data_IF_702253839902
#
_entry.id   IF_702253839902
#
_cell.length_a   1.000
_cell.length_b   1.000
_cell.length_c   1.000
_cell.angle_alpha   90.00
_cell.angle_beta   90.00
_cell.angle_gamma   90.00
#
_symmetry.space_group_name_H-M   'P 1'
#
loop_
_entity.id
_entity.type
_entity.pdbx_description
1 polymer ?
#
# COMPACT_ATOMS: atom_id res chain seq x y z
N UNK A 1 0.62 -15.88 41.53
CA UNK A 1 -0.63 -15.48 40.94
C UNK A 1 -0.88 -15.38 39.78
N UNK A 2 -1.96 -15.41 38.67
CA UNK A 2 -2.31 -15.36 37.58
C UNK A 2 -3.06 -13.93 38.00
N UNK A 3 -1.92 -13.21 36.92
CA UNK A 3 -2.74 -11.57 36.99
C UNK A 3 -4.37 -11.69 36.25
N UNK A 4 -4.96 -10.89 37.06
CA UNK A 4 -6.91 -10.54 36.27
C UNK A 4 -6.71 -10.92 34.90
N UNK A 5 -7.60 -11.01 34.16
CA UNK A 5 -7.58 -10.24 32.16
C UNK A 5 -7.29 -8.94 32.04
N UNK A 6 -8.51 -8.33 33.26
CA UNK A 6 -8.04 -6.96 33.76
C UNK A 6 -7.04 -6.19 33.57
N UNK A 7 -6.20 -7.14 34.20
CA UNK A 7 -4.66 -6.40 34.54
C UNK A 7 -4.43 -6.67 33.13
N UNK A 8 -3.68 -7.94 32.85
CA UNK A 8 -3.37 -7.82 31.62
C UNK A 8 -3.71 -6.95 30.45
N UNK A 9 -4.94 -6.71 30.59
CA UNK A 9 -5.12 -5.83 28.78
C UNK A 9 -4.69 -4.04 29.33
N UNK A 10 -4.83 -3.82 31.21
CA UNK A 10 -4.51 -2.18 31.39
C UNK A 10 -2.90 -2.36 31.09
N UNK A 11 -1.79 -3.74 31.56
CA UNK A 11 -0.56 -3.37 30.86
C UNK A 11 -0.33 -3.34 29.42
N UNK A 12 -1.33 -4.38 28.55
CA UNK A 12 -1.12 -3.88 27.42
C UNK A 12 -1.42 -2.55 26.83
N UNK A 13 -2.19 -1.99 27.06
CA UNK A 13 -2.33 -0.49 27.17
C UNK A 13 -1.20 0.04 27.31
N UNK A 14 -0.71 0.18 28.69
CA UNK A 14 0.42 0.94 28.71
C UNK A 14 1.52 0.94 27.83
N UNK A 15 1.93 -0.43 27.92
CA UNK A 15 3.07 -1.06 27.05
C UNK A 15 2.78 -0.27 25.43
N UNK A 16 1.48 0.16 24.98
CA UNK A 16 1.70 0.93 23.79
C UNK A 16 1.80 2.32 23.86
N UNK A 17 1.80 3.08 24.81
CA UNK A 17 1.92 4.77 25.11
C UNK A 17 3.45 4.99 24.46
N UNK A 18 4.45 4.42 24.57
CA UNK A 18 6.18 4.92 23.99
C UNK A 18 5.53 4.79 22.49
N UNK A 19 4.92 3.90 21.80
CA UNK A 19 5.09 3.82 20.78
C UNK A 19 3.48 4.81 20.01
N UNK A 20 2.51 5.32 21.05
CA UNK A 20 1.43 6.20 20.53
C UNK A 20 2.30 7.81 20.64
N UNK A 21 3.28 7.95 21.87
CA UNK A 21 4.23 9.07 21.41
C UNK A 21 4.60 9.63 20.39
N UNK A 22 5.25 8.12 19.94
CA UNK A 22 6.54 7.98 18.55
C UNK A 22 5.55 8.52 17.47
N UNK A 23 4.72 8.35 17.46
CA UNK A 23 3.70 8.51 15.79
C UNK A 23 2.79 9.58 16.20
N UNK A 24 2.66 10.08 17.98
CA UNK A 24 1.60 11.35 17.31
C UNK A 24 2.32 12.17 16.24
N UNK A 25 0.68 12.67 15.86
CA UNK A 25 1.16 13.11 14.61
C UNK A 25 1.85 13.04 12.94
N UNK A 26 2.46 12.13 13.15
CA UNK A 26 3.27 11.34 12.07
C UNK A 26 2.24 11.23 10.57
N UNK A 27 2.46 11.26 9.95
CA UNK A 27 1.44 10.32 8.73
C UNK A 27 2.31 8.70 8.66
N UNK A 28 1.31 8.34 8.08
CA UNK A 28 1.48 6.34 8.46
C UNK A 28 0.38 6.37 7.15
N UNK A 29 1.40 5.94 6.17
CA UNK A 29 0.36 5.28 4.93
C UNK A 29 0.59 3.70 4.78
N UNK A 30 -1.03 3.38 4.51
CA UNK A 30 -1.23 1.82 4.55
C UNK A 30 -1.56 1.58 3.00
N UNK A 31 -0.37 0.65 2.52
CA UNK A 31 -0.85 -0.16 1.54
C UNK A 31 -1.91 -0.97 1.62
N UNK A 32 -3.04 -1.20 1.14
CA UNK A 32 -3.83 -2.75 1.50
C UNK A 32 -4.73 -3.08 0.30
N UNK A 33 -4.19 -4.39 0.12
CA UNK A 33 -4.50 -5.17 -1.07
C UNK A 33 -4.26 -6.13 -0.87
N UNK A 34 -4.48 -7.41 -2.15
CA UNK A 34 -3.85 -8.74 -2.49
C UNK A 34 -5.27 -9.51 -1.63
N UNK A 35 -4.86 -10.53 -0.84
CA UNK A 35 -6.04 -11.41 -0.40
C UNK A 35 -6.69 -11.18 1.31
N UNK A 36 -6.25 -9.92 1.13
CA UNK A 36 -6.91 -9.51 2.49
C UNK A 36 -7.89 -9.26 2.31
N UNK A 37 -8.53 -7.87 0.96
CA UNK A 37 -9.20 -7.63 0.85
C UNK A 37 -10.60 -8.00 0.33
N UNK A 38 -10.28 -9.65 0.18
CA UNK A 38 -11.60 -10.58 -0.37
C UNK A 38 -12.09 -11.23 1.14
N UNK A 39 -11.75 -10.82 2.48
CA UNK A 39 -11.90 -11.89 3.51
C UNK A 39 -12.96 -10.48 4.64
N UNK A 40 -13.95 -10.63 4.68
CA UNK A 40 -14.55 -9.54 5.96
C UNK A 40 -13.69 -9.69 6.79
N UNK A 41 -13.94 -10.54 7.56
CA UNK A 41 -13.30 -10.16 9.20
C UNK A 41 -11.65 -9.80 8.75
N UNK A 42 -11.02 -9.88 8.10
CA UNK A 42 -9.51 -9.65 7.81
C UNK A 42 -9.52 -7.85 7.32
N UNK A 43 -11.01 -7.69 6.65
CA UNK A 43 -11.43 -6.10 6.31
C UNK A 43 -12.14 -5.46 7.57
N UNK A 44 -12.90 -5.95 8.50
CA UNK A 44 -13.18 -5.58 9.60
C UNK A 44 -12.15 -4.82 10.51
N UNK A 45 -10.83 -5.85 10.45
CA UNK A 45 -9.91 -5.57 11.69
C UNK A 45 -9.00 -5.07 11.38
N UNK A 46 -9.02 -5.09 9.64
CA UNK A 46 -8.11 -3.43 9.34
C UNK A 46 -8.83 -1.76 9.66
N UNK A 47 -9.77 -2.02 9.22
CA UNK A 47 -10.43 -0.93 9.33
C UNK A 47 -10.59 -0.30 10.68
N UNK A 48 -10.94 -1.34 12.03
CA UNK A 48 -10.76 -1.28 13.39
C UNK A 48 -9.00 -0.98 13.60
N UNK A 49 -8.24 -0.97 12.84
CA UNK A 49 -6.74 -0.92 12.97
C UNK A 49 -6.66 0.92 12.65
N UNK A 50 -7.11 1.00 11.37
CA UNK A 50 -6.93 2.06 10.76
C UNK A 50 -7.63 3.28 11.99
N UNK A 51 -8.68 3.11 12.61
CA UNK A 51 -9.52 3.37 13.48
C UNK A 51 -8.42 3.97 14.63
N UNK A 52 -8.61 3.30 15.12
CA UNK A 52 -7.14 3.04 16.24
C UNK A 52 -6.00 3.73 15.91
N UNK A 53 -5.30 3.58 14.96
CA UNK A 53 -4.62 4.71 14.73
C UNK A 53 -4.98 6.02 14.55
N UNK A 54 -6.24 6.72 14.37
CA UNK A 54 -6.30 7.55 14.09
C UNK A 54 -6.43 8.25 14.96
N UNK A 55 -7.80 7.94 16.20
CA UNK A 55 -8.11 8.04 17.90
C UNK A 55 -6.85 8.10 18.49
N UNK A 56 -5.78 7.94 18.35
CA UNK A 56 -4.34 7.65 18.86
C UNK A 56 -3.40 9.18 18.28
N UNK A 57 -4.01 9.81 17.52
CA UNK A 57 -3.12 11.18 17.12
C UNK A 57 -2.13 11.08 15.86
N UNK A 58 -2.78 9.81 15.57
CA UNK A 58 -1.77 9.09 13.98
C UNK A 58 -2.75 9.49 12.87
N UNK A 59 -1.80 10.54 11.82
CA UNK A 59 -2.80 10.31 10.25
C UNK A 59 -2.45 9.68 9.79
N UNK A 60 -3.60 8.31 9.46
CA UNK A 60 -3.49 7.29 8.65
C UNK A 60 -3.83 7.50 7.26
N UNK A 61 -3.59 7.22 5.90
CA UNK A 61 -3.78 7.37 5.12
C UNK A 61 -3.85 5.73 4.31
N UNK A 62 -4.84 5.40 3.60
CA UNK A 62 -4.91 3.53 3.06
C UNK A 62 -4.80 4.71 1.56
N UNK A 63 -4.18 3.62 0.74
CA UNK A 63 -3.57 3.13 -0.37
C UNK A 63 -4.62 1.99 -0.55
N UNK A 64 -5.34 1.47 -1.68
CA UNK A 64 -5.77 0.35 -1.75
C UNK A 64 -5.41 -0.47 -3.32
N UNK A 65 -5.04 -1.79 -3.08
CA UNK A 65 -5.42 -2.59 -4.28
C UNK A 65 -6.68 -2.61 -4.74
N UNK A 66 -6.68 -3.59 -5.58
CA UNK A 66 -7.63 -4.29 -6.44
C UNK A 66 -7.93 -5.32 -7.41
N UNK A 67 -6.83 -5.69 -8.10
CA UNK A 67 -6.77 -6.53 -8.76
C UNK A 67 -7.50 -7.53 -8.99
N UNK A 68 -7.89 -8.78 -7.84
CA UNK A 68 -8.40 -9.90 -8.41
C UNK A 68 -10.10 -9.54 -8.13
N UNK A 69 -10.55 -8.24 -7.81
CA UNK A 69 -11.67 -7.78 -7.91
C UNK A 69 -11.86 -6.66 -9.85
N UNK A 70 -11.30 -6.48 -10.05
CA UNK A 70 -11.03 -5.66 -11.55
C UNK A 70 -11.00 -7.01 -12.16
N UNK A 71 -10.05 -8.04 -12.36
CA UNK A 71 -9.94 -9.69 -12.80
C UNK A 71 -11.76 -9.89 -13.06
N UNK A 72 -12.32 -10.58 -11.82
CA UNK A 72 -13.73 -10.39 -11.97
C UNK A 72 -14.42 -9.91 -12.63
N UNK A 73 -14.58 -8.38 -12.49
CA UNK A 73 -15.47 -7.35 -13.51
C UNK A 73 -15.39 -7.43 -14.55
N UNK A 74 -13.94 -7.59 -15.23
CA UNK A 74 -13.33 -7.98 -16.67
C UNK A 74 -14.32 -8.66 -17.08
N UNK A 75 -14.08 -10.63 -16.43
CA UNK A 75 -14.41 -11.72 -16.43
C UNK A 75 -15.95 -11.67 -16.56
N UNK A 76 -16.76 -11.12 -15.84
CA UNK A 76 -18.56 -10.77 -15.89
C UNK A 76 -18.60 -10.18 -17.50
N UNK A 77 -18.06 -9.28 -17.55
CA UNK A 77 -17.84 -8.33 -18.87
C UNK A 77 -17.49 -9.19 -20.19
N UNK A 78 -17.03 -10.10 -20.21
CA UNK A 78 -16.56 -11.25 -21.03
C UNK A 78 -15.43 -10.17 -21.78
N UNK A 79 -14.28 -9.92 -20.89
CA UNK A 79 -13.36 -9.07 -21.55
C UNK A 79 -12.18 -9.85 -20.50
N UNK A 80 -11.21 -10.46 -21.92
CA UNK A 80 -10.12 -11.07 -21.46
C UNK A 80 -8.74 -10.21 -20.53
N UNK A 81 -8.40 -10.43 -19.38
CA UNK A 81 -7.27 -9.97 -18.73
C UNK A 81 -5.70 -10.24 -19.01
N UNK A 82 -5.35 -9.68 -19.76
CA UNK A 82 -3.48 -9.93 -20.16
C UNK A 82 -3.17 -9.14 -18.92
N UNK A 83 -1.49 -10.17 -18.71
CA UNK A 83 -0.45 -9.22 -18.12
C UNK A 83 0.66 -9.69 -18.82
N UNK A 84 1.49 -8.19 -18.57
CA UNK A 84 3.01 -8.38 -19.13
C UNK A 84 3.89 -7.88 -18.13
N UNK A 85 5.10 -8.38 -18.14
CA UNK A 85 5.72 -7.67 -17.36
C UNK A 85 5.48 -7.31 -15.64
N UNK A 86 4.31 -8.08 -14.92
CA UNK A 86 3.69 -8.23 -13.81
C UNK A 86 2.80 -7.31 -13.76
N UNK A 87 2.52 -6.48 -14.71
CA UNK A 87 1.74 -5.46 -15.06
C UNK A 87 -0.14 -5.73 -15.76
N UNK A 88 -1.27 -5.25 -15.21
CA UNK A 88 -2.02 -5.54 -16.38
C UNK A 88 -2.23 -4.53 -17.48
N UNK A 89 -1.75 -5.36 -18.48
CA UNK A 89 -2.58 -4.70 -19.95
C UNK A 89 -3.63 -4.03 -20.03
N UNK A 90 -3.76 -2.70 -20.21
CA UNK A 90 -4.55 -1.70 -20.05
C UNK A 90 -5.06 -1.06 -21.09
N UNK A 91 -6.35 -1.27 -21.61
CA UNK A 91 -6.89 -0.52 -22.79
C UNK A 91 -7.99 0.24 -22.65
N UNK A 92 -8.43 1.32 -23.54
CA UNK A 92 -8.99 2.06 -23.66
C UNK A 92 -10.58 1.80 -22.32
N UNK A 93 -11.07 0.32 -23.18
CA UNK A 93 -12.27 -0.31 -22.14
C UNK A 93 -12.00 -0.79 -20.70
N UNK A 94 -10.89 -1.31 -20.95
CA UNK A 94 -10.22 -1.85 -19.64
C UNK A 94 -10.04 -0.67 -18.57
N UNK A 95 -9.60 0.34 -18.58
CA UNK A 95 -9.57 1.83 -17.87
C UNK A 95 -10.74 1.89 -17.11
N UNK A 96 -11.67 2.10 -18.14
CA UNK A 96 -12.94 2.59 -17.26
C UNK A 96 -13.50 1.73 -16.67
N UNK A 97 -13.63 0.63 -16.79
CA UNK A 97 -13.78 -0.97 -15.97
C UNK A 97 -12.88 -0.39 -14.41
N UNK A 98 -11.30 -0.48 -15.06
CA UNK A 98 -10.40 0.03 -13.45
C UNK A 98 -10.80 0.99 -12.77
N UNK A 99 -11.25 2.41 -13.38
CA UNK A 99 -11.40 2.98 -12.34
C UNK A 99 -12.69 3.19 -11.69
N UNK A 100 -14.03 2.83 -12.39
CA UNK A 100 -15.38 2.22 -11.98
C UNK A 100 -15.00 0.91 -10.18
N UNK A 101 -14.16 -0.03 -10.77
CA UNK A 101 -14.07 -0.72 -9.41
C UNK A 101 -12.85 -0.16 -8.71
N UNK A 102 -12.15 0.38 -8.88
CA UNK A 102 -10.89 0.69 -7.67
C UNK A 102 -11.49 2.18 -7.42
N UNK A 103 -12.37 3.23 -7.91
CA UNK A 103 -12.60 4.21 -7.36
C UNK A 103 -14.05 4.48 -6.62
N UNK A 104 -15.25 3.90 -7.15
CA UNK A 104 -16.34 3.31 -7.05
C UNK A 104 -16.46 2.32 -6.33
N UNK A 105 -16.19 1.43 -6.21
CA UNK A 105 -16.71 -0.51 -5.52
C UNK A 105 -15.66 -0.49 -4.46
N UNK A 106 -14.45 -0.93 -4.64
CA UNK A 106 -13.70 -0.95 -3.70
C UNK A 106 -13.22 -0.02 -2.53
N UNK A 107 -12.88 1.42 -3.16
CA UNK A 107 -12.56 2.19 -2.76
C UNK A 107 -13.88 2.86 -1.40
N UNK A 108 -15.28 2.75 -1.91
CA UNK A 108 -16.32 2.93 -1.24
C UNK A 108 -16.55 1.79 -0.23
N UNK A 109 -16.31 0.63 -0.54
CA UNK A 109 -16.53 -0.66 0.39
C UNK A 109 -15.34 -0.33 1.74
N UNK A 110 -13.95 0.23 1.36
CA UNK A 110 -13.61 0.39 2.47
C UNK A 110 -14.14 1.67 3.32
N UNK A 111 -14.10 2.24 2.43
CA UNK A 111 -14.64 3.49 3.29
C UNK A 111 -15.92 3.20 4.12
N UNK A 112 -16.92 2.57 4.11
CA UNK A 112 -18.04 2.07 4.64
C UNK A 112 -17.13 1.38 6.07
N UNK A 113 -16.41 0.40 5.61
CA UNK A 113 -15.85 -0.32 6.26
C UNK A 113 -15.04 0.50 7.50
N UNK A 114 -14.69 1.53 7.06
CA UNK A 114 -14.17 2.29 8.73
C UNK A 114 -14.77 3.04 9.54
N UNK A 115 -16.29 3.55 8.49
CA UNK A 115 -17.59 4.58 9.18
C UNK A 115 -17.98 3.79 9.63
N UNK A 116 -17.66 2.49 9.85
CA UNK A 116 -19.02 1.61 10.83
C UNK A 116 -17.33 1.52 11.91
N UNK A 117 -16.65 2.13 11.95
CA UNK A 117 -15.75 1.92 13.27
C UNK A 117 -16.74 3.14 14.59
N UNK A 118 -17.07 3.91 13.63
CA UNK A 118 -17.86 5.11 14.18
C UNK A 118 -16.38 6.58 14.13
N UNK A 119 -15.38 6.29 13.35
CA UNK A 119 -14.36 6.89 12.02
C UNK A 119 -14.95 8.04 11.13
N UNK A 120 -14.32 9.00 10.43
CA UNK A 120 -14.89 9.32 9.28
C UNK A 120 -13.63 9.03 8.36
N UNK A 121 -13.91 8.58 7.24
CA UNK A 121 -13.19 8.33 6.13
C UNK A 121 -13.45 8.98 5.20
N UNK A 122 -12.72 9.13 4.00
CA UNK A 122 -12.99 9.69 3.00
C UNK A 122 -12.34 9.27 1.34
N UNK A 123 -13.40 8.95 0.41
CA UNK A 123 -12.65 7.94 -0.61
C UNK A 123 -12.29 8.96 -1.61
N UNK A 124 -11.20 8.86 -2.35
CA UNK A 124 -10.37 9.84 -3.45
C UNK A 124 -10.25 8.73 -4.68
N UNK A 125 -9.85 9.14 -5.49
CA UNK A 125 -8.19 8.84 -6.49
C UNK A 125 -7.71 10.25 -6.79
N UNK A 126 -6.67 10.19 -7.64
CA UNK A 126 -5.67 10.71 -8.19
C UNK A 126 -6.67 11.98 -8.90
N UNK A 127 -7.36 11.93 -9.22
CA UNK A 127 -8.34 12.94 -9.96
C UNK A 127 -9.10 13.75 -8.67
N UNK A 128 -9.47 13.52 -7.72
CA UNK A 128 -9.59 14.76 -7.11
C UNK A 128 -8.57 15.59 -6.29
N UNK A 129 -9.06 17.17 -6.91
CA UNK A 129 -8.08 18.05 -6.77
C UNK A 129 -6.67 17.98 -7.40
N UNK A 130 -6.97 17.12 -8.56
CA UNK A 130 -5.69 17.09 -8.98
C UNK A 130 -4.57 16.68 -8.50
N UNK A 131 -4.79 15.54 -7.36
CA UNK A 131 -3.76 15.16 -6.01
C UNK A 131 -2.56 14.11 -7.08
N UNK A 132 -3.13 13.83 -7.96
CA UNK A 132 -1.98 13.03 -8.26
C UNK A 132 -2.05 13.22 -10.01
N UNK A 133 -0.44 13.31 -10.71
CA UNK A 133 -0.45 13.18 -12.44
C UNK A 133 0.56 12.20 -12.42
N UNK A 134 -0.31 11.49 -13.16
CA UNK A 134 0.84 9.83 -14.29
C UNK A 134 0.96 10.17 -15.80
N UNK A 135 2.04 9.64 -16.02
CA UNK A 135 2.19 9.59 -17.57
C UNK A 135 2.57 8.03 -18.13
N UNK A 136 2.10 7.57 -19.08
CA UNK A 136 2.51 6.26 -19.74
C UNK A 136 3.61 5.45 -19.36
N UNK A 137 3.32 4.40 -18.67
CA UNK A 137 4.15 3.57 -18.06
C UNK A 137 5.19 2.99 -19.11
N UNK A 138 6.84 3.32 -19.32
CA UNK A 138 7.26 2.56 -19.67
C UNK A 138 8.43 1.88 -19.34
N UNK A 139 7.81 -0.01 -19.63
CA UNK A 139 8.81 -0.69 -19.05
C UNK A 139 9.46 -1.61 -20.23
N UNK A 140 10.63 -1.81 -19.95
CA UNK A 140 11.49 -2.59 -20.96
C UNK A 140 11.46 -4.13 -20.32
N UNK A 141 11.05 -4.83 -21.16
CA UNK A 141 11.56 -6.31 -21.07
C UNK A 141 12.58 -6.89 -21.83
N UNK A 142 13.90 -7.77 -21.41
CA UNK A 142 14.84 -8.33 -22.12
C UNK A 142 13.88 -9.86 -22.85
N UNK A 143 13.86 -9.53 -24.13
CA UNK A 143 13.33 -11.39 -24.44
C UNK A 143 14.63 -12.20 -24.53
N UNK A 144 14.04 -13.15 -23.59
CA UNK A 144 14.84 -14.51 -23.03
C UNK A 144 15.65 -15.06 -23.92
N UNK A 145 14.98 -15.48 -25.25
CA UNK A 145 15.32 -16.02 -26.29
C UNK A 145 16.66 -14.99 -27.08
N UNK A 146 16.07 -14.07 -27.20
CA UNK A 146 16.97 -12.99 -28.54
C UNK A 146 17.74 -12.40 -27.78
N UNK A 147 17.92 -12.03 -26.70
CA UNK A 147 18.64 -11.07 -25.62
C UNK A 147 18.23 -9.33 -26.35
N UNK A 148 17.04 -9.68 -26.91
CA UNK A 148 16.77 -8.12 -27.23
C UNK A 148 16.27 -7.45 -26.04
N UNK A 149 16.07 -6.17 -25.95
CA UNK A 149 15.24 -5.38 -24.91
C UNK A 149 14.01 -4.66 -25.66
N UNK A 150 12.96 -5.14 -25.30
CA UNK A 150 11.54 -4.76 -25.70
C UNK A 150 10.81 -3.75 -24.98
N UNK A 151 10.56 -2.51 -25.87
CA UNK A 151 9.25 -1.89 -24.71
C UNK A 151 8.10 -2.13 -25.14
N UNK A 152 7.38 -2.56 -23.89
CA UNK A 152 6.07 -3.43 -23.86
C UNK A 152 4.83 -2.02 -23.55
N UNK A 153 4.00 -2.61 -24.65
CA UNK A 153 2.73 -1.59 -24.92
C UNK A 153 2.03 -1.85 -23.82
N UNK A 154 1.40 -1.34 -22.73
CA UNK A 154 0.80 -1.46 -21.31
C UNK A 154 -0.29 -1.05 -21.38
N UNK A 155 -0.59 -0.28 -22.60
CA UNK A 155 -1.71 1.04 -23.05
C UNK A 155 -2.06 2.19 -21.29
N UNK A 156 -3.15 1.86 -21.09
CA UNK A 156 -3.59 2.59 -20.19
C UNK A 156 -2.77 2.76 -18.49
N UNK A 157 -1.42 1.91 -18.09
CA UNK A 157 -0.97 2.12 -17.80
C UNK A 157 0.09 2.75 -17.24
N UNK A 158 -0.01 3.46 -16.02
CA UNK A 158 0.64 4.94 -15.67
C UNK A 158 1.71 4.51 -14.96
N UNK A 159 2.50 5.71 -14.43
CA UNK A 159 3.74 5.78 -13.37
C UNK A 159 3.12 7.51 -12.94
N UNK A 160 3.50 7.32 -11.49
CA UNK A 160 2.88 8.83 -10.82
C UNK A 160 4.38 9.41 -11.62
N UNK A 161 3.97 11.14 -11.58
CA UNK A 161 4.91 11.91 -12.07
C UNK A 161 5.30 12.74 -11.28
N UNK A 162 3.87 13.48 -10.68
CA UNK A 162 3.46 14.69 -9.27
C UNK A 162 2.44 13.91 -8.55
N UNK A 163 3.18 14.74 -7.81
CA UNK A 163 1.88 14.58 -6.37
C UNK A 163 1.51 15.84 -5.76
N UNK A 164 0.73 16.54 -5.86
CA UNK A 164 -0.47 18.01 -4.86
C UNK A 164 -0.62 17.26 -3.32
N UNK A 165 0.85 17.39 -2.81
CA UNK A 165 0.32 17.28 -1.34
C UNK A 165 -1.26 18.31 -0.38
N UNK A 166 -1.60 19.15 -0.76
CA UNK A 166 -2.56 20.34 -0.83
C UNK A 166 -3.73 19.56 -0.30
N UNK A 167 -4.57 18.89 -0.87
CA UNK A 167 -5.54 18.05 -0.59
C UNK A 167 -5.45 17.30 0.79
N UNK A 168 -4.23 16.31 0.82
CA UNK A 168 -3.90 15.49 1.85
C UNK A 168 -3.23 16.45 3.29
N UNK A 169 -3.16 17.50 2.92
CA UNK A 169 -2.33 18.58 3.93
C UNK A 169 -3.56 18.88 5.16
N UNK A 170 -4.90 19.30 4.11
CA UNK A 170 -6.04 19.44 4.54
C UNK A 170 -6.52 18.96 5.70
N UNK A 171 -6.53 17.41 4.78
CA UNK A 171 -7.15 16.12 5.43
C UNK A 171 -6.60 15.85 6.43
N UNK A 172 -4.84 16.25 6.42
CA UNK A 172 -4.52 15.61 8.09
C UNK A 172 -4.58 16.76 8.91
N UNK A 173 -5.25 17.34 8.95
CA UNK A 173 -5.58 18.60 9.84
C UNK A 173 -7.44 18.42 10.31
N UNK A 174 -7.81 17.49 9.47
CA UNK A 174 -9.27 17.17 9.95
C UNK A 174 -9.50 16.05 10.66
N UNK A 175 -10.30 15.53 11.02
CA UNK A 175 -10.58 14.09 11.38
C UNK A 175 -11.12 13.19 10.77
N UNK A 176 -10.51 12.92 9.13
CA UNK A 176 -11.20 12.77 8.02
C UNK A 176 -10.14 11.86 7.74
N UNK A 177 -9.79 9.92 7.39
CA UNK A 177 -9.19 9.33 6.87
C UNK A 177 -8.92 9.36 5.41
N UNK A 178 -8.29 9.65 4.58
CA UNK A 178 -8.39 9.28 3.21
C UNK A 178 -7.85 8.11 3.18
N UNK A 179 -8.87 7.37 1.87
CA UNK A 179 -9.04 6.12 1.29
C UNK A 179 -8.89 6.30 0.04
N UNK A 180 -7.46 5.85 -0.43
CA UNK A 180 -7.05 6.54 -1.98
C UNK A 180 -6.91 5.43 -3.16
N UNK A 181 -7.69 5.15 -4.07
CA UNK A 181 -7.71 4.46 -5.35
C UNK A 181 -6.34 4.71 -6.29
N UNK A 182 -5.41 4.17 -6.49
CA UNK A 182 -4.58 4.21 -7.76
C UNK A 182 -4.53 4.20 -8.94
N UNK A 183 -5.70 5.09 -9.45
CA UNK A 183 -6.26 6.05 -10.83
C UNK A 183 -5.48 7.45 -10.65
N UNK A 184 -5.10 8.21 -11.58
CA UNK A 184 -4.79 9.56 -11.76
C UNK A 184 -5.18 9.87 -13.26
N UNK A 185 -5.18 11.50 -13.25
CA UNK A 185 -5.03 11.85 -15.02
C UNK A 185 -3.71 12.12 -15.43
N UNK A 186 -3.45 11.79 -16.32
CA UNK A 186 -2.49 12.67 -17.60
C UNK A 186 -2.36 13.66 -17.55
N UNK A 187 -1.81 14.24 -18.30
CA UNK A 187 -1.74 15.79 -18.47
C UNK A 187 -2.44 16.02 -19.81
N UNK A 188 -2.11 14.83 -20.75
CA UNK A 188 -2.59 14.51 -22.28
C UNK A 188 -4.12 13.98 -21.74
N UNK A 189 -4.61 14.18 -20.72
CA UNK A 189 -6.16 14.10 -20.60
C UNK A 189 -6.63 12.49 -20.17
N UNK A 190 -6.03 12.03 -20.38
CA UNK A 190 -5.72 10.17 -20.00
C UNK A 190 -5.78 10.19 -18.93
N UNK A 191 -6.99 8.63 -18.66
CA UNK A 191 -7.07 8.13 -17.15
C UNK A 191 -6.39 7.34 -17.22
N UNK A 192 -5.52 6.90 -16.00
CA UNK A 192 -4.07 5.83 -15.85
C UNK A 192 -4.52 5.09 -14.80
N UNK A 193 -4.15 3.70 -15.30
CA UNK A 193 -4.29 2.75 -14.27
C UNK A 193 -2.59 2.25 -13.05
N UNK A 194 -2.38 2.48 -11.99
CA UNK A 194 -1.45 2.52 -11.42
C UNK A 194 -1.11 1.49 -10.77
N UNK A 195 0.10 0.84 -10.39
CA UNK A 195 0.52 -0.07 -9.45
C UNK A 195 0.49 0.32 -8.28
N UNK A 196 -0.40 -0.34 -6.93
CA UNK A 196 -0.80 0.37 -5.54
C UNK A 196 0.42 0.49 -5.17
N UNK A 197 1.51 -0.29 -4.78
CA UNK A 197 2.30 -0.14 -4.49
C UNK A 197 3.52 0.79 -4.69
N UNK A 198 3.16 1.25 -5.69
CA UNK A 198 4.34 2.22 -6.45
C UNK A 198 3.85 3.45 -6.11
N UNK A 199 2.01 3.44 -6.59
CA UNK A 199 0.97 4.87 -5.94
C UNK A 199 1.13 5.13 -4.12
N UNK A 200 1.15 4.27 -3.76
CA UNK A 200 1.59 4.80 -1.92
C UNK A 200 3.01 5.11 -1.59
N UNK A 201 4.04 4.36 -2.57
CA UNK A 201 5.04 5.01 -2.26
C UNK A 201 5.20 6.43 -2.88
N UNK A 202 4.61 6.92 -3.72
CA UNK A 202 4.77 8.22 -4.30
C UNK A 202 3.74 9.07 -3.11
N UNK A 203 2.81 8.76 -2.71
CA UNK A 203 2.41 9.81 -1.72
C UNK A 203 2.61 9.68 -0.70
N UNK A 204 3.40 8.55 -0.14
CA UNK A 204 4.46 8.39 0.92
C UNK A 204 5.49 8.77 0.96
N UNK A 205 6.23 9.20 -0.11
CA UNK A 205 7.55 10.11 -0.24
C UNK A 205 7.03 11.90 -0.42
N UNK A 206 5.80 12.24 -1.52
CA UNK A 206 5.70 13.44 -1.54
C UNK A 206 5.53 13.48 0.03
N UNK A 207 4.90 13.32 1.18
CA UNK A 207 4.37 12.93 2.92
C UNK A 207 5.55 13.39 3.24
N UNK A 208 6.53 12.69 3.07
CA UNK A 208 7.39 12.40 4.00
C UNK A 208 7.14 11.55 5.31
N UNK A 209 6.43 10.63 4.94
CA UNK A 209 5.77 9.80 5.90
C UNK A 209 6.76 8.80 6.74
N UNK A 210 6.49 9.19 8.16
CA UNK A 210 7.16 7.85 9.05
C UNK A 210 6.91 6.88 8.79
N UNK A 211 6.36 6.50 8.02
CA UNK A 211 6.24 4.22 7.46
C UNK A 211 5.42 4.69 6.30
N UNK A 212 5.75 3.81 5.97
CA UNK A 212 4.35 3.18 4.53
C UNK A 212 4.67 1.88 4.75
N UNK A 213 3.58 0.78 5.11
CA UNK A 213 3.25 -0.07 5.62
C UNK A 213 2.44 -1.36 3.88
N UNK A 214 3.38 -2.25 3.82
CA UNK A 214 2.51 -2.88 2.60
C UNK A 214 2.22 -4.39 3.06
N UNK A 215 0.83 -4.32 3.20
CA UNK A 215 0.26 -5.35 3.72
C UNK A 215 0.45 -6.28 2.68
N UNK A 216 0.85 -7.46 2.51
CA UNK A 216 0.91 -8.52 1.24
C UNK A 216 0.54 -9.68 2.26
N UNK A 217 1.16 -11.15 1.15
CA UNK A 217 0.07 -11.94 1.90
C UNK A 217 1.92 -13.05 2.23
N UNK A 218 2.87 -12.70 2.35
CA UNK A 218 4.13 -12.90 3.01
C UNK A 218 4.14 -12.38 4.26
N UNK A 219 5.33 -12.92 5.31
CA UNK A 219 5.48 -12.52 6.59
C UNK A 219 6.46 -10.94 7.34
N UNK A 220 6.94 -11.35 5.62
CA UNK A 220 8.30 -10.41 5.20
C UNK A 220 9.29 -10.83 4.29
N UNK A 221 10.69 -10.16 4.97
CA UNK A 221 12.00 -10.93 4.02
C UNK A 221 12.43 -12.19 4.80
N UNK A 222 12.58 -12.89 4.55
CA UNK A 222 13.10 -14.40 5.05
C UNK A 222 14.92 -14.34 4.88
N UNK A 223 15.88 -15.05 5.47
CA UNK A 223 16.97 -15.05 5.27
C UNK A 223 16.82 -16.50 4.42
N UNK A 224 17.90 -16.75 4.27
CA UNK A 224 18.47 -18.32 4.33
C UNK A 224 18.05 -19.40 5.23
N UNK A 225 17.97 -19.45 6.14
CA UNK A 225 17.13 -20.19 7.42
C UNK A 225 15.84 -20.04 7.11
N UNK A 226 15.09 -19.11 6.63
CA UNK A 226 13.57 -18.91 6.30
C UNK A 226 13.22 -18.02 7.68
N UNK A 227 14.43 -17.36 8.34
CA UNK A 227 13.49 -16.67 9.54
C UNK A 227 13.77 -15.35 8.69
N UNK A 228 12.25 -14.54 9.74
CA UNK A 228 12.32 -13.21 9.54
C UNK A 228 13.04 -12.36 9.54
N UNK A 229 13.82 -11.69 8.79
CA UNK A 229 14.59 -10.55 9.07
C UNK A 229 13.66 -9.42 9.74
N UNK A 230 13.81 -8.50 10.76
CA UNK A 230 13.17 -7.49 11.65
C UNK A 230 13.35 -6.60 10.95
N UNK A 231 14.91 -6.01 10.71
CA UNK A 231 15.08 -4.66 9.96
C UNK A 231 16.21 -4.84 9.07
N UNK A 232 15.77 -4.07 8.19
CA UNK A 232 17.70 -4.15 6.82
C UNK A 232 17.55 -2.42 6.59
N UNK A 233 19.27 -1.92 6.04
CA UNK A 233 19.06 -1.07 5.82
C UNK A 233 19.03 -1.07 4.15
N UNK A 234 18.74 -0.09 3.57
CA UNK A 234 18.38 0.14 1.91
C UNK A 234 19.96 -0.64 1.50
N UNK A 235 20.93 -0.50 1.63
CA UNK A 235 22.45 -1.43 1.76
C UNK A 235 22.46 -2.75 1.77
N UNK A 236 22.01 -3.39 2.87
CA UNK A 236 21.79 -4.41 3.19
C UNK A 236 20.67 -5.38 2.37
N UNK A 237 19.53 -4.74 2.15
CA UNK A 237 18.43 -5.25 1.06
C UNK A 237 19.08 -5.73 -0.54
N UNK A 238 20.15 -4.63 -0.76
CA UNK A 238 20.68 -4.74 -2.12
C UNK A 238 21.83 -5.62 -2.09
N UNK A 239 22.41 -5.92 -1.05
CA UNK A 239 23.36 -7.09 -0.94
C UNK A 239 22.67 -8.76 -0.87
N UNK A 240 21.73 -8.56 0.01
CA UNK A 240 20.77 -9.68 -0.06
C UNK A 240 19.98 -10.13 -1.76
N UNK A 241 19.70 -9.12 -2.11
CA UNK A 241 19.34 -9.60 -3.59
C UNK A 241 20.02 -9.55 -4.55
N UNK A 242 21.64 -9.65 -4.54
CA UNK A 242 22.84 -9.70 -5.32
C UNK A 242 23.06 -10.75 -4.82
N UNK A 243 22.67 -11.49 -3.68
CA UNK A 243 23.39 -12.66 -3.28
C UNK A 243 22.28 -13.99 -3.20
N UNK A 244 21.27 -13.40 -4.19
CA UNK A 244 19.85 -14.28 -4.27
C UNK A 244 19.16 -14.78 -2.84
N UNK A 245 19.61 -13.93 -1.98
CA UNK A 245 18.13 -14.10 -0.59
C UNK A 245 16.94 -13.57 -0.65
N UNK A 246 16.98 -12.68 -1.42
CA UNK A 246 15.89 -11.98 -1.85
C UNK A 246 16.08 -12.24 -3.35
N UNK A 247 14.69 -13.21 -3.45
CA UNK A 247 14.82 -13.66 -5.02
C UNK A 247 13.12 -13.21 -5.41
N UNK A 248 13.00 -13.70 -6.76
CA UNK A 248 11.54 -13.94 -7.40
C UNK A 248 10.87 -12.70 -7.18
N UNK A 249 9.66 -13.16 -6.64
CA UNK A 249 8.43 -11.90 -6.49
C UNK A 249 8.54 -10.93 -4.87
N UNK A 250 9.90 -11.28 -4.52
CA UNK A 250 10.39 -10.28 -3.49
C UNK A 250 11.09 -9.14 -4.17
N UNK A 251 11.88 -9.60 -5.14
CA UNK A 251 12.47 -8.65 -5.11
C UNK A 251 12.00 -7.63 -5.64
N UNK A 252 10.81 -7.10 -6.39
CA UNK A 252 9.85 -5.91 -6.62
C UNK A 252 9.52 -4.95 -6.01
N UNK A 253 9.11 -6.37 -5.15
CA UNK A 253 8.46 -5.53 -3.60
C UNK A 253 9.62 -4.93 -3.08
N UNK A 254 10.80 -4.92 -2.53
CA UNK A 254 11.85 -4.63 -1.83
C UNK A 254 12.34 -3.44 -2.41
N UNK A 255 12.19 -3.61 -3.59
CA UNK A 255 12.78 -2.41 -5.37
C UNK A 255 11.86 -1.46 -4.28
N UNK A 256 10.59 -1.28 -4.84
CA UNK A 256 9.41 -0.67 -4.68
C UNK A 256 9.71 -0.39 -3.06
N UNK A 257 9.81 -0.14 -2.37
CA UNK A 257 10.45 -0.18 -0.88
C UNK A 257 11.65 0.63 -0.43
N UNK A 258 12.65 0.49 -1.50
CA UNK A 258 14.27 1.36 -1.60
C UNK A 258 14.01 2.70 -2.17
N UNK A 259 12.44 2.61 -2.90
CA UNK A 259 12.43 3.74 -4.03
C UNK A 259 11.69 4.98 -3.32
N UNK A 260 10.88 3.94 -2.47
CA UNK A 260 9.89 4.77 -1.55
C UNK A 260 10.75 5.77 -0.38
N UNK A 261 11.72 4.93 0.47
CA UNK A 261 12.70 5.57 1.31
C UNK A 261 13.39 6.74 0.46
N UNK A 262 14.52 6.56 -1.03
CA UNK A 262 15.09 7.31 -1.42
C UNK A 262 13.91 8.44 -2.22
N UNK A 263 12.70 8.75 -1.90
CA UNK A 263 11.68 9.65 -2.40
C UNK A 263 11.40 10.31 -0.73
N UNK A 264 11.86 9.70 0.29
CA UNK A 264 11.90 10.55 1.45
C UNK A 264 11.21 9.66 2.53
N UNK A 265 10.67 8.59 2.82
CA UNK A 265 9.97 8.05 3.42
C UNK A 265 10.56 7.23 5.01
N UNK A 266 10.59 7.63 6.18
CA UNK A 266 11.67 7.22 7.19
C UNK A 266 11.58 5.38 7.49
N UNK A 267 10.71 5.23 6.89
CA UNK A 267 10.97 3.38 6.91
C UNK A 267 9.97 2.65 6.05
N UNK A 268 10.27 1.81 5.64
CA UNK A 268 8.95 1.03 4.64
C UNK A 268 8.98 -0.59 5.22
N UNK A 269 7.70 -1.04 5.48
CA UNK A 269 7.71 -2.22 6.67
C UNK A 269 7.05 -2.94 5.53
N UNK A 270 6.97 -4.25 5.65
CA UNK A 270 6.46 -5.11 4.65
C UNK A 270 5.88 -6.13 5.55
N UNK A 271 4.61 -6.15 5.25
CA UNK A 271 4.21 -7.58 6.60
C UNK A 271 3.02 -8.30 6.06
N UNK A 272 2.61 -8.72 6.89
CA UNK A 272 1.69 -10.72 6.52
C UNK A 272 -0.03 -9.48 6.76
N UNK A 273 -0.72 -8.98 5.98
CA UNK A 273 -2.18 -8.96 5.92
C UNK A 273 -3.07 -9.78 6.15
N UNK A 274 -2.66 -11.25 6.38
CA UNK A 274 -3.65 -12.12 6.82
C UNK A 274 -3.60 -12.47 8.07
N UNK A 275 -2.72 -11.29 8.65
CA UNK A 275 -2.83 -11.99 10.28
C UNK A 275 -3.64 -10.67 10.80
N UNK A 276 -4.80 -10.59 11.45
CA UNK A 276 -5.96 -9.90 12.23
C UNK A 276 -4.79 -8.90 13.08
N UNK A 277 -5.40 -7.69 12.97
CA UNK A 277 -4.53 -6.83 13.71
C UNK A 277 -3.62 -6.72 13.21
N UNK A 278 -2.86 -7.07 12.29
CA UNK A 278 -1.42 -6.78 11.50
C UNK A 278 -0.54 -5.76 11.82
N UNK A 279 -1.42 -4.68 11.55
CA UNK A 279 -1.32 -2.66 11.88
C UNK A 279 -1.10 -2.58 12.98
N UNK A 280 -1.79 -2.59 13.80
CA UNK A 280 -1.60 -2.32 15.65
C UNK A 280 -0.29 -3.23 15.61
N UNK A 281 -0.17 -4.44 15.72
CA UNK A 281 0.80 -5.57 16.00
C UNK A 281 2.20 -4.99 15.34
N UNK A 282 2.28 -4.09 14.04
CA UNK A 282 3.74 -3.34 13.63
C UNK A 282 4.26 -2.20 14.46
N UNK A 283 2.59 -1.23 14.73
CA UNK A 283 2.84 0.27 14.85
C UNK A 283 2.74 0.29 16.64
N UNK A 284 2.47 -0.80 17.43
CA UNK A 284 2.44 -0.77 18.60
C UNK A 284 2.84 -1.86 19.65
N UNK A 285 3.65 -2.29 18.36
CA UNK A 285 4.54 -3.22 19.67
C UNK A 285 6.15 -3.23 19.01
N UNK A 286 7.27 -3.89 19.19
CA UNK A 286 8.26 -4.68 18.15
C UNK A 286 8.74 -4.64 16.49
N UNK A 287 7.28 -5.12 16.65
CA UNK A 287 6.99 -4.79 15.01
C UNK A 287 6.78 -6.54 14.79
N UNK A 288 6.06 -6.59 13.43
CA UNK A 288 5.70 -7.57 13.17
C UNK A 288 5.88 -8.16 11.47
N UNK A 289 6.54 -7.50 10.95
CA UNK A 289 7.40 -7.40 9.62
C UNK A 289 8.83 -6.93 9.64
N UNK A 290 8.96 -6.89 8.27
CA UNK A 290 10.52 -6.54 8.25
C UNK A 290 10.39 -5.25 7.62
N UNK A 291 11.11 -4.42 8.44
CA UNK A 291 11.50 -2.53 8.39
C UNK A 291 12.62 -2.52 7.32
N UNK A 292 12.43 -1.69 6.54
CA UNK A 292 13.15 -1.27 5.63
C UNK A 292 13.48 0.10 6.11
N UNK A 293 14.64 0.43 6.61
CA UNK A 293 15.83 2.19 6.59
C UNK A 293 16.48 2.31 6.00
N UNK A 294 16.78 3.65 5.75
CA UNK A 294 17.86 4.01 4.88
C UNK A 294 19.04 3.60 4.66
#
# INVERSE_FOLDING_TARGET
MASSESEMQARLLAQALPFMQKYENKTIVVKYGGHAMGDHALGKAFAEDIALLKQSGINPIVVHGGGPQIGAMLSKMGIESKFEGGLRVTDAKTVEIVEMVLAGSINKEIVALINQTGEWAIGLCGKDGNMVFAEKARKTVIDPDSNIERVLDLGFVGEVVEVDRTLLDLLAKSEMIPVIAPVAPGRDGATYNINADTFAGAIAGALHASRLLFLTDVEGVLDKNKELIKELTVSQARALIKDGTISGGMIPKVETCIEAIQAGVQGVVILNGKTPHSVLLEIFTEGAGTLIVP
#
